data_IF_258431864141
#
_entry.id   IF_258431864141
#
_cell.length_a   1.000
_cell.length_b   1.000
_cell.length_c   1.000
_cell.angle_alpha   90.00
_cell.angle_beta   90.00
_cell.angle_gamma   90.00
#
_symmetry.space_group_name_H-M   'P 1'
#
loop_
_entity.id
_entity.type
_entity.pdbx_description
1 polymer ?
#
# COMPACT_ATOMS: atom_id res chain seq x y z
N UNK A 1 45.96 -67.35 -34.59
CA UNK A 1 45.22 -68.52 -35.19
C UNK A 1 44.24 -69.39 -34.42
N UNK A 2 43.28 -69.32 -35.33
CA UNK A 2 41.57 -70.47 -35.37
C UNK A 2 40.34 -69.17 -35.22
N UNK A 3 39.81 -69.90 -35.95
CA UNK A 3 38.67 -68.94 -35.85
C UNK A 3 37.53 -70.39 -36.46
N UNK A 4 36.09 -70.18 -35.77
CA UNK A 4 35.19 -70.16 -36.45
C UNK A 4 34.01 -69.89 -35.84
N UNK A 5 32.29 -70.31 -36.14
CA UNK A 5 31.64 -69.88 -36.92
C UNK A 5 30.51 -69.19 -36.65
N UNK A 6 29.85 -68.36 -37.78
CA UNK A 6 28.82 -68.88 -38.77
C UNK A 6 27.33 -68.91 -38.10
N UNK A 7 26.62 -67.74 -38.87
CA UNK A 7 25.07 -66.89 -39.26
C UNK A 7 24.31 -68.43 -38.71
N UNK A 8 23.20 -68.71 -37.74
CA UNK A 8 22.15 -69.19 -38.24
C UNK A 8 20.72 -68.28 -37.12
N UNK A 9 19.19 -68.75 -37.68
CA UNK A 9 18.90 -67.67 -37.90
C UNK A 9 17.89 -66.82 -37.24
N UNK A 10 17.52 -66.03 -37.43
CA UNK A 10 16.37 -65.36 -36.26
C UNK A 10 14.91 -65.86 -36.97
N UNK A 11 15.40 -66.89 -35.45
CA UNK A 11 13.29 -67.79 -34.97
C UNK A 11 12.95 -66.65 -34.16
N UNK A 12 11.70 -65.60 -34.64
CA UNK A 12 10.83 -65.39 -33.67
C UNK A 12 10.40 -64.63 -32.49
N UNK A 13 10.53 -63.30 -32.57
CA UNK A 13 9.90 -62.66 -31.76
C UNK A 13 9.01 -63.56 -30.61
N UNK A 14 8.92 -63.61 -29.45
CA UNK A 14 8.22 -63.96 -28.36
C UNK A 14 7.50 -62.20 -28.17
N UNK A 15 5.99 -62.26 -27.61
CA UNK A 15 5.41 -60.97 -27.96
C UNK A 15 5.75 -60.28 -26.39
N UNK A 16 5.15 -59.05 -26.24
CA UNK A 16 5.40 -58.73 -25.16
C UNK A 16 5.12 -58.79 -24.15
N UNK A 17 5.81 -59.69 -22.96
CA UNK A 17 5.69 -59.68 -21.32
C UNK A 17 5.35 -58.51 -20.73
N UNK A 18 4.32 -58.25 -20.37
CA UNK A 18 4.04 -57.17 -19.67
C UNK A 18 4.81 -57.10 -18.30
N UNK A 19 5.66 -56.23 -18.09
CA UNK A 19 6.58 -55.75 -17.16
C UNK A 19 6.51 -54.31 -16.39
N UNK A 20 5.69 -54.51 -15.47
CA UNK A 20 5.06 -53.10 -14.85
C UNK A 20 6.28 -52.67 -14.49
N UNK A 21 7.07 -51.41 -14.72
CA UNK A 21 8.00 -50.54 -13.91
C UNK A 21 7.28 -49.11 -14.41
N UNK A 22 6.08 -48.64 -13.88
CA UNK A 22 6.17 -47.51 -14.03
C UNK A 22 6.17 -46.36 -12.64
N UNK A 23 6.91 -45.58 -12.35
CA UNK A 23 7.66 -44.22 -11.27
C UNK A 23 6.13 -44.07 -10.70
N UNK A 24 6.23 -43.84 -9.35
CA UNK A 24 5.37 -43.32 -8.51
C UNK A 24 4.81 -41.73 -9.04
N UNK A 25 3.74 -42.04 -9.88
CA UNK A 25 2.69 -40.79 -10.01
C UNK A 25 3.20 -39.45 -9.49
N UNK A 26 4.12 -38.62 -9.81
CA UNK A 26 3.77 -37.33 -8.81
C UNK A 26 2.38 -37.32 -8.80
N UNK A 27 1.09 -37.29 -8.23
CA UNK A 27 0.13 -36.94 -7.82
C UNK A 27 -0.28 -35.72 -8.23
N UNK A 28 -0.51 -35.33 -9.07
CA UNK A 28 -0.73 -33.42 -9.21
C UNK A 28 -1.99 -33.51 -8.68
N UNK A 29 -2.01 -33.13 -7.06
CA UNK A 29 -3.04 -33.04 -6.69
C UNK A 29 -4.18 -31.85 -7.20
N UNK A 30 -4.90 -32.32 -8.01
CA UNK A 30 -6.12 -31.28 -8.49
C UNK A 30 -6.27 -30.22 -8.05
N UNK A 31 -5.52 -29.42 -8.10
CA UNK A 31 -5.60 -27.88 -8.11
C UNK A 31 -7.24 -27.61 -9.00
N UNK A 32 -8.06 -28.01 -8.68
CA UNK A 32 -9.23 -26.99 -8.95
C UNK A 32 -9.62 -26.34 -7.91
N UNK A 33 -9.31 -25.34 -7.88
CA UNK A 33 -9.62 -23.91 -7.35
C UNK A 33 -11.34 -24.01 -8.05
N UNK A 34 -12.34 -24.22 -7.13
CA UNK A 34 -13.48 -24.48 -7.08
C UNK A 34 -14.05 -23.09 -8.13
N UNK A 35 -14.33 -23.65 -9.44
CA UNK A 35 -14.81 -22.78 -10.74
C UNK A 35 -16.12 -22.31 -10.05
N UNK A 36 -16.39 -22.38 -8.98
CA UNK A 36 -17.41 -21.18 -8.63
C UNK A 36 -16.75 -19.88 -8.83
N UNK A 37 -17.49 -19.49 -10.36
CA UNK A 37 -17.06 -17.83 -10.17
C UNK A 37 -17.93 -17.03 -9.27
N UNK A 38 -16.84 -17.05 -8.41
CA UNK A 38 -17.69 -15.72 -7.72
C UNK A 38 -18.15 -14.48 -8.27
N UNK A 39 -19.41 -14.01 -7.73
CA UNK A 39 -20.22 -13.07 -8.64
C UNK A 39 -18.91 -12.07 -9.10
N UNK A 40 -19.07 -11.42 -10.24
CA UNK A 40 -18.14 -10.59 -10.72
C UNK A 40 -18.15 -9.02 -10.25
N UNK A 41 -18.77 -8.73 -9.40
CA UNK A 41 -19.56 -7.68 -8.32
C UNK A 41 -18.24 -7.81 -7.58
N UNK A 42 -18.25 -8.87 -6.26
CA UNK A 42 -17.88 -9.19 -5.65
C UNK A 42 -16.07 -10.09 -5.51
N UNK A 43 -15.71 -9.93 -6.90
CA UNK A 43 -14.40 -10.62 -6.89
C UNK A 43 -13.59 -9.66 -6.34
N UNK A 44 -12.31 -10.22 -6.21
CA UNK A 44 -11.01 -9.76 -5.27
C UNK A 44 -10.64 -8.52 -5.85
N UNK A 45 -10.68 -9.02 -7.24
CA UNK A 45 -10.00 -8.54 -8.66
C UNK A 45 -10.65 -6.94 -8.59
N UNK A 46 -11.93 -6.83 -8.36
CA UNK A 46 -12.94 -5.80 -9.27
C UNK A 46 -12.30 -5.18 -7.77
N UNK A 47 -12.97 -5.60 -6.33
CA UNK A 47 -12.55 -4.86 -5.17
C UNK A 47 -11.52 -3.78 -5.05
N UNK A 48 -10.10 -4.61 -5.57
CA UNK A 48 -8.87 -4.10 -5.59
C UNK A 48 -8.72 -2.74 -6.66
N UNK A 49 -9.68 -3.02 -7.94
CA UNK A 49 -8.98 -2.34 -8.97
C UNK A 49 -10.36 -0.94 -8.92
N UNK A 50 -11.87 -1.71 -9.73
CA UNK A 50 -12.59 -0.73 -9.98
C UNK A 50 -13.13 -0.25 -9.00
N UNK A 51 -13.76 -1.13 -7.66
CA UNK A 51 -13.94 -0.32 -6.54
C UNK A 51 -13.02 0.42 -5.62
N UNK A 52 -12.08 0.25 -5.71
CA UNK A 52 -10.91 1.24 -5.10
C UNK A 52 -10.74 2.40 -5.79
N UNK A 53 -10.70 2.28 -6.97
CA UNK A 53 -11.02 3.82 -7.90
C UNK A 53 -12.06 4.58 -7.34
N UNK A 54 -12.84 3.69 -7.76
CA UNK A 54 -14.40 4.54 -7.45
C UNK A 54 -14.59 5.41 -6.14
N UNK A 55 -14.22 4.47 -4.88
CA UNK A 55 -13.98 4.92 -3.80
C UNK A 55 -13.01 6.14 -3.65
N UNK A 56 -11.89 5.93 -4.24
CA UNK A 56 -11.35 6.98 -3.85
C UNK A 56 -11.23 8.59 -4.63
N UNK A 57 -12.32 8.41 -6.28
CA UNK A 57 -13.00 9.14 -6.77
C UNK A 57 -13.31 10.29 -5.72
N UNK A 58 -14.95 9.34 -5.08
CA UNK A 58 -15.86 9.86 -4.62
C UNK A 58 -15.57 10.45 -3.18
N UNK A 59 -14.48 10.17 -2.70
CA UNK A 59 -13.92 10.75 -1.16
C UNK A 59 -13.46 12.30 -1.24
N UNK A 60 -12.71 11.86 -3.12
CA UNK A 60 -12.04 12.95 -3.54
C UNK A 60 -12.78 14.05 -3.89
N UNK A 61 -14.23 13.65 -4.64
CA UNK A 61 -15.08 14.80 -4.88
C UNK A 61 -16.26 15.35 -3.78
N UNK A 62 -16.27 14.66 -2.51
CA UNK A 62 -16.97 14.91 -0.94
C UNK A 62 -16.02 15.77 -0.62
N UNK A 63 -15.07 15.29 -0.40
CA UNK A 63 -13.87 16.75 -0.07
C UNK A 63 -13.59 18.25 -0.61
N UNK A 64 -13.66 18.13 -1.69
CA UNK A 64 -13.50 19.13 -2.73
C UNK A 64 -14.65 19.66 -2.67
N UNK A 65 -16.29 19.04 -3.04
CA UNK A 65 -17.87 19.87 -2.49
C UNK A 65 -17.73 20.41 -1.22
N UNK A 66 -17.02 19.71 -0.48
CA UNK A 66 -17.30 20.55 0.90
C UNK A 66 -16.75 21.69 1.19
N UNK A 67 -14.69 21.36 0.53
CA UNK A 67 -14.26 22.71 0.85
C UNK A 67 -14.48 23.49 0.22
N UNK A 68 -15.20 23.71 -0.99
CA UNK A 68 -15.93 24.66 -1.72
C UNK A 68 -17.07 25.26 -1.14
N UNK A 69 -18.10 24.90 -1.06
CA UNK A 69 -19.06 25.12 0.43
C UNK A 69 -18.86 26.07 0.88
N UNK A 70 -17.34 25.60 2.57
CA UNK A 70 -16.90 26.30 3.33
C UNK A 70 -16.61 27.69 2.59
N UNK A 71 -15.80 27.93 1.51
CA UNK A 71 -15.21 28.98 0.71
C UNK A 71 -16.29 29.70 0.43
N UNK A 72 -17.51 29.22 0.01
CA UNK A 72 -18.88 30.31 -0.22
C UNK A 72 -19.53 30.54 0.94
N UNK A 73 -19.63 30.17 1.93
CA UNK A 73 -20.00 30.75 3.32
C UNK A 73 -18.94 31.67 3.52
N UNK A 74 -19.64 32.95 3.15
CA UNK A 74 -19.19 34.30 3.69
C UNK A 74 -18.96 34.22 5.20
N UNK A 75 -17.61 34.48 5.67
CA UNK A 75 -17.76 33.94 7.67
C UNK A 75 -19.04 34.77 7.98
N UNK A 76 -18.98 33.73 8.94
CA UNK A 76 -20.71 34.90 9.85
C UNK A 76 -20.35 35.98 10.69
N UNK A 77 -20.21 36.86 9.73
CA UNK A 77 -20.44 38.65 10.59
C UNK A 77 -21.40 38.20 11.67
N UNK A 78 -20.46 39.18 12.58
CA UNK A 78 -21.47 39.05 14.29
C UNK A 78 -21.73 38.10 15.02
N UNK A 79 -20.43 37.61 15.90
CA UNK A 79 -21.08 37.80 17.14
C UNK A 79 -19.94 37.74 17.82
N UNK A 80 -19.74 39.02 18.60
CA UNK A 80 -19.23 39.39 19.86
C UNK A 80 -18.94 38.60 21.15
N UNK A 81 -19.00 37.33 21.20
CA UNK A 81 -18.64 36.50 22.34
C UNK A 81 -17.34 36.67 21.85
N UNK A 82 -16.42 37.11 23.47
CA UNK A 82 -15.06 36.51 23.69
C UNK A 82 -15.17 35.33 23.79
N UNK A 83 -14.42 34.52 22.88
CA UNK A 83 -14.27 33.15 22.83
C UNK A 83 -13.01 33.08 23.34
N UNK A 84 -12.92 32.87 24.52
CA UNK A 84 -12.23 32.19 25.56
C UNK A 84 -11.41 31.06 24.78
N UNK A 85 -10.21 31.62 24.41
CA UNK A 85 -9.25 30.97 23.08
C UNK A 85 -8.95 29.25 23.48
N UNK A 86 -10.14 28.46 23.10
CA UNK A 86 -9.80 27.22 23.83
C UNK A 86 -8.55 26.68 23.49
N UNK A 87 -7.97 26.10 24.54
CA UNK A 87 -6.25 26.20 25.12
C UNK A 87 -5.77 24.79 24.39
N UNK A 88 -5.97 24.80 23.00
CA UNK A 88 -5.36 23.14 22.80
C UNK A 88 -4.04 22.73 23.10
N UNK A 89 -4.05 22.06 23.15
CA UNK A 89 -2.68 21.32 23.61
C UNK A 89 -1.66 22.30 24.03
N UNK A 90 -2.11 23.08 25.49
CA UNK A 90 -1.47 23.46 26.13
C UNK A 90 -0.95 25.27 25.34
N UNK A 91 -1.53 25.51 24.05
CA UNK A 91 -1.33 26.19 23.39
C UNK A 91 -0.73 25.96 22.40
N UNK A 92 -0.17 24.73 22.15
CA UNK A 92 1.18 24.52 21.06
C UNK A 92 0.16 24.17 19.52
N UNK A 93 -1.49 24.04 19.80
CA UNK A 93 -2.11 23.73 18.57
C UNK A 93 -2.94 24.70 18.44
N UNK A 94 -3.31 24.99 16.86
CA UNK A 94 -4.63 25.94 16.57
C UNK A 94 -5.86 25.51 16.71
N UNK A 95 -7.04 25.80 16.43
CA UNK A 95 -8.48 25.16 15.72
C UNK A 95 -8.18 24.17 15.17
N UNK A 96 -7.01 23.81 13.98
CA UNK A 96 -7.10 23.09 12.96
C UNK A 96 -6.35 21.72 13.68
N UNK A 97 -6.06 21.99 14.70
CA UNK A 97 -5.23 20.85 15.42
C UNK A 97 -3.52 20.96 14.62
N UNK A 98 -3.01 21.90 13.77
CA UNK A 98 -1.87 21.97 13.53
C UNK A 98 -1.26 23.01 14.68
N UNK A 99 0.11 21.95 14.86
CA UNK A 99 1.54 22.66 15.81
C UNK A 99 1.61 24.25 15.23
N UNK A 100 1.39 25.20 15.80
CA UNK A 100 1.79 26.73 16.15
C UNK A 100 3.30 26.52 15.92
N UNK A 101 4.26 26.48 14.85
CA UNK A 101 5.68 27.00 14.83
C UNK A 101 5.89 28.01 15.08
N UNK A 102 6.56 28.19 16.25
CA UNK A 102 7.28 29.59 16.45
C UNK A 102 8.81 30.14 15.85
N UNK A 103 8.63 31.69 15.55
CA UNK A 103 9.85 31.76 14.69
C UNK A 103 11.13 31.48 16.28
N UNK A 104 12.57 30.68 14.85
CA UNK A 104 13.27 30.35 16.19
C UNK A 104 13.38 29.02 16.90
N UNK A 105 12.12 28.35 16.52
CA UNK A 105 12.16 27.39 17.23
C UNK A 105 12.75 25.90 16.81
N UNK A 106 13.27 25.45 18.01
CA UNK A 106 14.45 24.03 17.91
C UNK A 106 13.81 23.56 18.33
N UNK A 107 13.52 22.07 17.87
CA UNK A 107 13.49 20.72 18.46
C UNK A 107 14.29 19.97 18.75
N UNK A 108 14.42 19.58 19.70
CA UNK A 108 15.51 18.72 20.86
C UNK A 108 16.35 19.38 20.73
N UNK A 109 16.97 20.82 20.48
CA UNK A 109 18.20 21.75 20.24
C UNK A 109 18.96 21.23 19.08
N UNK A 110 18.19 20.47 18.03
CA UNK A 110 18.94 19.32 16.74
C UNK A 110 18.31 19.72 15.58
N UNK A 111 16.63 20.29 15.76
CA UNK A 111 16.42 20.71 14.47
C UNK A 111 15.73 21.81 14.24
N UNK A 112 16.61 22.75 13.76
CA UNK A 112 15.74 24.23 13.46
C UNK A 112 14.25 24.25 12.32
N UNK A 113 13.12 24.96 13.20
CA UNK A 113 12.02 24.48 12.10
C UNK A 113 12.05 26.21 11.22
N UNK A 114 12.14 25.80 10.09
CA UNK A 114 12.35 26.78 9.40
C UNK A 114 11.10 27.25 8.56
N UNK A 115 10.92 27.15 7.21
CA UNK A 115 10.02 27.19 6.48
C UNK A 115 8.84 26.61 6.23
N UNK A 116 7.57 26.77 6.09
CA UNK A 116 6.31 25.80 5.50
C UNK A 116 6.67 25.35 3.78
N UNK A 117 7.04 23.83 4.15
CA UNK A 117 7.06 23.46 2.89
C UNK A 117 5.92 22.82 1.88
N UNK A 118 5.32 22.83 2.73
CA UNK A 118 2.99 22.47 2.01
C UNK A 118 2.56 21.96 3.47
N UNK A 119 0.99 22.23 3.06
CA UNK A 119 -0.39 21.78 3.89
C UNK A 119 -0.88 20.95 3.49
N UNK A 120 -1.25 19.61 4.25
CA UNK A 120 -2.82 18.96 3.29
C UNK A 120 -3.22 18.19 4.91
N UNK A 121 -3.88 17.72 4.51
CA UNK A 121 -4.96 16.47 5.45
C UNK A 121 -4.64 16.51 6.68
N UNK A 122 -3.20 15.41 6.42
CA UNK A 122 -2.49 15.35 7.41
C UNK A 122 -1.74 15.74 8.29
N UNK A 123 -1.72 17.35 7.66
CA UNK A 123 -1.35 18.51 8.52
C UNK A 123 -0.05 19.30 7.98
N UNK A 124 1.09 19.86 8.42
CA UNK A 124 2.49 20.63 8.11
C UNK A 124 3.51 20.14 7.61
N UNK A 125 4.35 20.07 6.54
CA UNK A 125 5.64 19.96 6.20
C UNK A 125 6.42 21.13 6.15
N UNK A 126 7.23 21.08 7.13
CA UNK A 126 8.19 22.34 7.21
C UNK A 126 10.04 21.75 7.32
N UNK A 127 10.65 22.45 6.66
CA UNK A 127 12.13 22.50 6.30
C UNK A 127 12.58 22.55 7.50
N UNK A 128 13.72 21.33 7.94
CA UNK A 128 14.42 21.31 9.26
C UNK A 128 15.63 21.20 8.96
N UNK A 129 16.58 21.77 8.88
CA UNK A 129 17.74 21.72 8.85
C UNK A 129 18.34 21.23 10.16
N UNK A 130 19.39 20.24 9.98
CA UNK A 130 19.32 19.26 11.03
C UNK A 130 21.26 20.04 11.84
N UNK A 131 21.03 20.48 12.68
CA UNK A 131 22.44 20.34 13.49
C UNK A 131 22.96 19.55 14.56
N UNK A 132 23.68 18.86 14.25
CA UNK A 132 24.73 17.74 15.23
C UNK A 132 25.16 18.64 16.01
N UNK A 133 25.13 18.41 17.54
CA UNK A 133 25.55 18.24 18.89
C UNK A 133 27.42 19.35 18.87
N UNK A 134 27.29 19.90 19.13
CA UNK A 134 28.83 20.48 18.99
C UNK A 134 29.81 19.93 20.06
N UNK A 135 29.67 19.03 20.26
CA UNK A 135 30.56 17.82 21.27
C UNK A 135 30.78 16.96 20.76
N UNK A 136 30.46 16.51 19.51
CA UNK A 136 30.65 15.03 19.02
C UNK A 136 31.88 15.17 18.00
N UNK A 137 33.17 15.20 18.34
CA UNK A 137 34.99 14.88 17.87
C UNK A 137 35.06 13.71 18.08
#
# INVERSE_FOLDING_TARGET
MAVPPGHGPFSGFPGPQEHTQVLPDGRLLPRRLPLAFRDATSAPLRKLSVDLIKTYKHINEVYYAKKKRRAQQVPPQDSSTKKEKKVLNHGYDDDNHDYIVRSGERWLERYEIDSLIGKGSFGQVRDAPHHPDPGTH
#
